data_IF_245934980327
#
_entry.id   IF_245934980327
#
_cell.length_a   1.000
_cell.length_b   1.000
_cell.length_c   1.000
_cell.angle_alpha   90.00
_cell.angle_beta   90.00
_cell.angle_gamma   90.00
#
_symmetry.space_group_name_H-M   'P 1'
#
loop_
_entity.id
_entity.type
_entity.pdbx_description
1 polymer ?
#
# COMPACT_ATOMS: atom_id res chain seq x y z
N UNK A 1 8.23 -3.18 -17.14
CA UNK A 1 8.38 -4.42 -17.45
C UNK A 1 7.09 -5.72 -17.15
N UNK A 2 6.53 -5.87 -18.09
CA UNK A 2 5.69 -7.17 -17.92
C UNK A 2 6.56 -8.30 -17.51
N UNK A 3 6.55 -8.86 -16.68
CA UNK A 3 7.42 -10.29 -15.78
C UNK A 3 6.73 -11.13 -16.41
N UNK A 4 6.73 -12.17 -17.42
CA UNK A 4 6.29 -13.41 -17.80
C UNK A 4 5.10 -14.04 -17.58
N UNK A 5 4.55 -13.27 -15.99
CA UNK A 5 3.36 -14.56 -15.80
C UNK A 5 1.46 -14.19 -15.46
N UNK A 6 1.51 -13.53 -16.36
CA UNK A 6 0.30 -12.78 -16.76
C UNK A 6 -0.52 -13.66 -17.12
N UNK A 7 0.19 -14.49 -18.29
CA UNK A 7 -0.83 -15.28 -19.54
C UNK A 7 -1.76 -16.58 -18.72
N UNK A 8 -1.64 -16.83 -17.72
CA UNK A 8 -2.11 -18.16 -17.86
C UNK A 8 -3.17 -18.02 -17.00
N UNK A 9 -3.55 -16.92 -16.65
CA UNK A 9 -4.73 -16.75 -15.57
C UNK A 9 -6.24 -16.36 -17.01
N UNK A 10 -5.43 -15.87 -17.96
CA UNK A 10 -6.29 -15.27 -19.22
C UNK A 10 -7.22 -16.52 -19.76
N UNK A 11 -6.61 -17.91 -19.77
CA UNK A 11 -7.27 -18.78 -20.34
C UNK A 11 -8.09 -19.37 -19.71
N UNK A 12 -8.40 -18.86 -17.96
CA UNK A 12 -9.69 -19.04 -17.33
C UNK A 12 -10.76 -18.73 -17.70
N UNK A 13 -12.08 -19.12 -18.13
CA UNK A 13 -13.06 -18.31 -17.84
C UNK A 13 -13.82 -18.00 -16.41
N UNK A 14 -13.15 -18.29 -15.50
CA UNK A 14 -13.79 -17.84 -13.94
C UNK A 14 -13.16 -16.56 -14.02
N UNK A 15 -11.62 -16.13 -14.83
CA UNK A 15 -11.27 -14.95 -15.07
C UNK A 15 -11.88 -13.62 -15.48
N UNK A 16 -11.98 -14.07 -16.47
CA UNK A 16 -12.86 -13.41 -17.54
C UNK A 16 -14.17 -12.83 -16.80
N UNK A 17 -14.99 -13.75 -16.61
CA UNK A 17 -16.02 -13.43 -15.93
C UNK A 17 -15.84 -12.68 -14.58
N UNK A 18 -15.17 -12.80 -13.72
CA UNK A 18 -14.33 -12.01 -13.40
C UNK A 18 -13.76 -10.60 -13.07
N UNK A 19 -13.55 -10.27 -13.83
CA UNK A 19 -13.15 -9.15 -14.76
C UNK A 19 -14.42 -8.33 -15.18
N UNK A 20 -14.74 -8.79 -15.73
CA UNK A 20 -16.80 -8.20 -16.49
C UNK A 20 -17.74 -7.75 -15.37
N UNK A 21 -17.27 -8.56 -13.92
CA UNK A 21 -17.86 -8.64 -12.90
C UNK A 21 -17.36 -7.07 -12.07
N UNK A 22 -16.32 -7.31 -12.20
CA UNK A 22 -15.58 -5.69 -11.27
C UNK A 22 -15.39 -4.68 -12.57
N UNK A 23 -15.77 -4.79 -13.67
CA UNK A 23 -15.98 -3.78 -14.66
C UNK A 23 -17.56 -3.13 -14.33
N UNK A 24 -18.69 -3.83 -14.20
CA UNK A 24 -20.03 -3.32 -14.17
C UNK A 24 -20.36 -2.68 -12.85
N UNK A 25 -18.80 -2.72 -11.63
CA UNK A 25 -19.26 -2.17 -10.58
C UNK A 25 -20.48 -2.41 -9.85
N UNK A 26 -20.96 -3.39 -9.63
CA UNK A 26 -22.31 -4.06 -9.23
C UNK A 26 -22.50 -3.94 -7.94
N UNK A 27 -21.48 -4.37 -6.93
CA UNK A 27 -21.04 -4.63 -5.83
C UNK A 27 -19.87 -5.39 -5.47
N UNK A 28 -19.25 -5.71 -4.28
CA UNK A 28 -18.46 -6.99 -3.78
C UNK A 28 -18.36 -8.05 -4.56
N UNK A 29 -17.12 -8.27 -4.93
CA UNK A 29 -16.99 -9.63 -5.47
C UNK A 29 -16.13 -10.67 -4.52
N UNK A 30 -16.83 -11.60 -4.31
CA UNK A 30 -16.19 -12.48 -3.80
C UNK A 30 -15.55 -13.81 -4.63
N UNK A 31 -14.10 -14.09 -4.56
CA UNK A 31 -13.63 -14.91 -4.63
C UNK A 31 -13.31 -16.05 -3.71
N UNK A 32 -13.34 -17.00 -4.16
CA UNK A 32 -12.56 -18.19 -3.30
C UNK A 32 -12.03 -18.93 -3.75
N UNK A 33 -11.47 -20.20 -3.35
CA UNK A 33 -10.66 -21.67 -3.59
C UNK A 33 -9.15 -21.30 -3.84
N UNK A 34 -8.85 -19.67 -3.85
CA UNK A 34 -7.44 -19.76 -4.12
C UNK A 34 -6.85 -19.83 -3.01
N UNK A 35 -5.44 -20.73 -3.46
CA UNK A 35 -4.05 -20.83 -2.43
C UNK A 35 -3.64 -19.42 -2.64
N UNK A 36 -2.83 -19.33 -1.33
CA UNK A 36 -2.10 -18.18 -0.49
C UNK A 36 -1.42 -17.76 -2.00
N UNK A 37 -0.04 -17.53 -2.29
CA UNK A 37 0.50 -17.57 -3.39
C UNK A 37 -0.35 -16.79 -4.94
N UNK A 38 -1.38 -17.54 -4.68
CA UNK A 38 -2.59 -17.79 -6.05
C UNK A 38 -3.43 -16.55 -6.16
N UNK A 39 -3.85 -15.83 -4.35
CA UNK A 39 -4.41 -15.08 -4.34
C UNK A 39 -3.85 -13.66 -4.74
N UNK A 40 -2.33 -13.49 -4.58
CA UNK A 40 -1.84 -12.33 -4.84
C UNK A 40 -1.67 -11.89 -6.26
N UNK A 41 -1.35 -13.16 -7.24
CA UNK A 41 -1.15 -13.14 -8.42
C UNK A 41 -2.55 -12.74 -8.97
N UNK A 42 -3.58 -13.03 -8.59
CA UNK A 42 -4.77 -13.12 -9.04
C UNK A 42 -5.21 -11.16 -8.76
N UNK A 43 -5.11 -10.83 -7.56
CA UNK A 43 -5.35 -9.64 -7.13
C UNK A 43 -4.00 -8.66 -8.07
N UNK A 44 -3.01 -9.03 -8.61
CA UNK A 44 -2.53 -8.23 -9.44
C UNK A 44 -2.78 -8.11 -10.43
N UNK A 45 -3.79 -9.25 -11.36
CA UNK A 45 -3.66 -9.29 -12.75
C UNK A 45 -5.38 -8.41 -12.91
N UNK A 46 -5.99 -8.79 -12.01
CA UNK A 46 -7.78 -8.51 -11.68
C UNK A 46 -7.81 -7.29 -11.81
N UNK A 47 -6.72 -6.28 -11.15
CA UNK A 47 -6.27 -4.72 -10.59
C UNK A 47 -5.22 -4.18 -11.64
N UNK A 48 -4.92 -5.02 -12.57
CA UNK A 48 -3.82 -4.43 -13.48
C UNK A 48 -4.00 -3.35 -14.23
N UNK A 49 -5.44 -2.65 -14.62
CA UNK A 49 -5.72 -1.40 -14.85
C UNK A 49 -5.96 -0.33 -13.89
N UNK A 50 -5.69 -0.65 -12.61
CA UNK A 50 -6.27 0.84 -11.61
C UNK A 50 -4.44 0.95 -11.08
N UNK A 51 -4.72 1.83 -10.73
CA UNK A 51 -2.74 2.89 -10.72
C UNK A 51 -2.68 2.33 -8.96
N UNK A 52 -3.70 2.77 -8.11
CA UNK A 52 -3.54 2.43 -6.54
C UNK A 52 -4.38 1.41 -6.39
N UNK A 53 -3.72 0.12 -5.62
CA UNK A 53 -4.43 -0.78 -5.37
C UNK A 53 -3.89 -0.81 -3.79
N UNK A 54 -4.95 -0.93 -2.54
CA UNK A 54 -5.05 -1.27 -1.19
C UNK A 54 -5.65 -2.82 -0.96
N UNK A 55 -4.58 -3.58 0.01
CA UNK A 55 -4.96 -4.46 -0.22
C UNK A 55 -4.84 -4.25 1.53
N UNK A 56 -5.86 -5.32 2.29
CA UNK A 56 -6.23 -5.99 3.78
C UNK A 56 -6.50 -6.78 4.27
N UNK A 57 -5.66 -7.00 5.02
CA UNK A 57 -5.57 -8.59 6.01
C UNK A 57 -6.24 -8.24 7.37
N UNK A 58 -5.67 -9.85 8.05
CA UNK A 58 -6.04 -9.37 9.73
C UNK A 58 -4.93 -9.75 10.71
N UNK A 59 -3.47 -9.55 10.00
CA UNK A 59 -2.37 -9.59 10.47
C UNK A 59 -1.26 -9.13 9.80
N UNK A 60 -0.15 -8.77 10.95
CA UNK A 60 0.81 -8.44 10.32
C UNK A 60 1.63 -9.38 9.46
N UNK A 61 1.67 -10.58 10.08
CA UNK A 61 2.37 -11.77 9.46
C UNK A 61 1.84 -11.53 8.17
N UNK A 62 0.58 -11.94 8.11
CA UNK A 62 -0.13 -11.98 6.13
C UNK A 62 -0.30 -11.17 5.72
N UNK A 63 0.36 -9.68 6.37
CA UNK A 63 0.50 -8.68 5.38
C UNK A 63 2.14 -8.72 5.03
N UNK A 64 2.77 -8.82 5.62
CA UNK A 64 4.08 -8.95 5.44
C UNK A 64 4.53 -10.30 3.95
N UNK A 65 3.41 -11.11 4.22
CA UNK A 65 3.74 -12.69 3.12
C UNK A 65 3.53 -12.21 1.77
N UNK A 66 1.82 -10.88 2.17
CA UNK A 66 1.45 -10.77 1.04
C UNK A 66 2.16 -9.55 -0.11
N UNK A 67 2.93 -8.63 1.21
CA UNK A 67 3.54 -7.41 0.29
C UNK A 67 5.11 -8.14 -0.28
N UNK A 68 5.08 -9.70 0.22
CA UNK A 68 6.68 -10.29 0.01
C UNK A 68 6.57 -10.24 -1.63
N UNK A 69 5.17 -11.33 -1.62
CA UNK A 69 4.70 -12.24 -2.79
C UNK A 69 4.40 -10.77 -3.63
N UNK A 70 3.77 -10.00 -3.54
CA UNK A 70 4.08 -8.70 -4.81
C UNK A 70 4.42 -8.13 -5.30
N UNK A 71 5.91 -8.32 -4.52
CA UNK A 71 7.26 -7.86 -4.50
C UNK A 71 7.90 -8.76 -5.65
N UNK A 72 7.34 -9.74 -6.34
CA UNK A 72 8.01 -10.52 -7.62
C UNK A 72 7.38 -10.20 -8.41
N UNK A 73 6.21 -9.64 -8.83
CA UNK A 73 5.62 -8.97 -9.54
C UNK A 73 5.93 -7.42 -10.36
N UNK A 74 6.08 -6.48 -8.75
CA UNK A 74 6.45 -5.22 -9.66
C UNK A 74 7.20 -4.81 -7.66
N UNK A 75 7.49 -3.34 -8.49
CA UNK A 75 8.59 -3.20 -7.42
C UNK A 75 7.96 -1.78 -6.47
N UNK A 76 6.92 -1.45 -7.24
CA UNK A 76 5.84 -0.11 -6.21
C UNK A 76 5.28 -1.25 -5.35
N UNK A 77 5.32 -2.01 -4.25
CA UNK A 77 4.70 -1.95 -3.11
C UNK A 77 4.66 -1.61 -2.29
N UNK A 78 4.47 -1.54 -1.05
CA UNK A 78 4.55 -0.41 0.27
C UNK A 78 3.69 -1.56 1.41
N UNK A 79 4.01 -1.92 2.58
CA UNK A 79 3.91 -2.19 3.47
C UNK A 79 3.31 -1.18 4.69
N UNK A 80 2.12 -0.63 4.88
CA UNK A 80 1.50 0.11 5.71
C UNK A 80 1.14 -0.33 6.78
N UNK A 81 2.24 -0.26 7.82
CA UNK A 81 2.30 -1.20 9.71
C UNK A 81 1.29 -0.37 10.29
N UNK A 82 0.14 -1.51 10.93
CA UNK A 82 -0.23 -1.14 12.51
C UNK A 82 0.67 -0.32 13.59
N UNK A 83 -0.01 1.02 14.23
CA UNK A 83 0.81 1.45 15.45
C UNK A 83 0.93 0.52 16.54
N UNK A 84 2.05 0.44 17.03
CA UNK A 84 1.87 -0.90 18.18
C UNK A 84 1.49 -0.19 19.06
N UNK A 85 0.26 -0.35 19.66
CA UNK A 85 -0.20 0.16 20.87
C UNK A 85 0.21 -0.53 22.08
N UNK A 86 1.78 -1.29 21.99
CA UNK A 86 2.31 -1.78 23.05
C UNK A 86 2.78 -0.43 23.97
N UNK A 87 2.18 -0.12 24.98
CA UNK A 87 2.68 0.92 25.85
C UNK A 87 4.16 1.02 26.24
N UNK A 88 4.93 -0.12 26.39
CA UNK A 88 5.96 -0.67 27.20
C UNK A 88 7.36 0.01 26.60
N UNK A 89 7.28 -0.03 24.86
CA UNK A 89 9.00 -0.36 24.71
C UNK A 89 9.09 0.96 23.69
N UNK A 90 9.02 2.14 25.24
CA UNK A 90 9.41 3.37 24.52
C UNK A 90 10.48 3.66 23.54
N UNK A 91 9.79 4.89 22.10
CA UNK A 91 10.99 5.46 21.82
C UNK A 91 11.96 4.74 20.36
N UNK A 92 12.29 3.86 20.28
CA UNK A 92 13.35 3.24 19.41
C UNK A 92 12.03 2.88 18.33
N UNK A 93 11.10 1.75 18.96
CA UNK A 93 10.39 1.05 17.53
C UNK A 93 9.23 1.64 17.10
N UNK A 94 8.59 2.78 17.93
CA UNK A 94 7.69 3.73 17.51
C UNK A 94 7.87 5.21 16.32
N UNK A 95 9.31 5.22 16.78
CA UNK A 95 10.01 6.17 15.64
C UNK A 95 10.34 5.32 14.43
N UNK A 96 10.49 4.08 14.37
CA UNK A 96 10.61 3.41 13.08
C UNK A 96 9.57 2.88 12.22
N UNK A 97 8.11 2.55 12.76
CA UNK A 97 7.04 2.41 12.45
C UNK A 97 6.37 3.78 11.82
N UNK A 98 6.58 4.88 12.35
CA UNK A 98 5.98 6.33 12.32
C UNK A 98 6.86 6.61 11.02
N UNK A 99 8.42 6.29 10.70
CA UNK A 99 8.60 6.33 9.93
C UNK A 99 8.32 5.47 8.19
N UNK A 100 7.90 4.13 8.70
CA UNK A 100 7.64 3.51 7.34
C UNK A 100 6.12 4.10 7.13
N UNK A 101 5.32 4.05 8.43
CA UNK A 101 4.33 4.92 7.37
C UNK A 101 4.34 6.27 6.84
N UNK A 102 4.92 6.93 7.47
CA UNK A 102 5.25 8.52 6.79
C UNK A 102 5.95 8.18 5.20
N UNK A 103 6.71 7.26 4.77
CA UNK A 103 7.49 6.68 3.52
C UNK A 103 5.86 6.06 2.46
N UNK A 104 5.10 5.44 2.95
CA UNK A 104 4.40 4.90 2.17
C UNK A 104 3.08 6.23 2.50
N UNK A 105 2.88 7.38 2.86
CA UNK A 105 2.13 8.27 2.84
C UNK A 105 2.60 9.65 1.91
N UNK A 106 4.33 9.76 1.86
CA UNK A 106 5.13 9.84 0.52
C UNK A 106 4.63 9.29 -0.59
N UNK A 107 4.98 8.46 -0.77
CA UNK A 107 4.66 7.58 -1.75
C UNK A 107 3.51 7.62 -2.80
N UNK A 108 2.04 7.77 -1.73
CA UNK A 108 0.67 7.95 -2.07
C UNK A 108 0.83 9.51 -2.93
N UNK A 109 1.23 10.51 -1.52
CA UNK A 109 1.26 12.04 -2.71
C UNK A 109 1.97 11.56 -3.73
N UNK A 110 3.52 11.27 -4.19
CA UNK A 110 4.37 11.85 -5.27
C UNK A 110 4.51 10.37 -6.29
N UNK A 111 3.78 9.41 -5.85
CA UNK A 111 3.45 8.13 -7.18
C UNK A 111 2.59 8.25 -8.04
N UNK A 112 2.50 7.88 -9.34
CA UNK A 112 1.28 7.65 -10.22
C UNK A 112 0.77 6.27 -9.60
N UNK A 113 1.55 5.35 -9.21
CA UNK A 113 0.56 4.01 -9.08
C UNK A 113 1.01 3.22 -8.14
N UNK A 114 0.47 2.73 -7.46
CA UNK A 114 1.53 1.28 -6.09
C UNK A 114 0.27 0.41 -5.94
N UNK A 115 1.02 -0.44 -4.75
CA UNK A 115 0.15 -1.43 -4.02
C UNK A 115 0.38 -0.91 -2.36
N UNK A 116 -0.57 -1.09 -1.59
CA UNK A 116 -0.59 -0.56 -0.77
C UNK A 116 -0.88 -1.95 0.21
N UNK A 117 0.14 -2.72 1.25
CA UNK A 117 -0.56 -3.95 1.76
C UNK A 117 -0.55 -3.00 3.75
N UNK A 118 -1.76 -3.79 4.17
CA UNK A 118 -1.85 -3.46 5.51
C UNK A 118 -2.80 -3.85 5.90
N UNK A 119 -3.04 -3.73 7.53
CA UNK A 119 -4.48 -4.84 8.47
C UNK A 119 -4.99 -4.05 8.61
N UNK A 120 -6.72 -4.49 9.28
CA UNK A 120 -7.48 -3.98 9.61
C UNK A 120 -6.87 -2.66 10.56
N UNK A 121 -6.41 -3.05 11.55
CA UNK A 121 -5.81 -2.55 12.74
C UNK A 121 -4.79 -0.63 12.07
N UNK A 122 -4.06 -0.95 11.16
CA UNK A 122 -3.71 -0.38 10.12
C UNK A 122 -4.80 1.20 9.71
N UNK A 123 -5.71 0.58 9.41
CA UNK A 123 -6.90 1.50 8.31
C UNK A 123 -7.27 2.36 9.59
N UNK A 124 -7.49 1.51 10.89
CA UNK A 124 -8.25 2.31 12.19
C UNK A 124 -7.73 3.31 12.52
N UNK A 125 -5.92 3.75 12.10
CA UNK A 125 -5.93 5.00 12.61
C UNK A 125 -6.56 6.43 11.95
N UNK A 126 -6.21 7.05 12.29
CA UNK A 126 -7.02 8.87 11.57
C UNK A 126 -5.74 9.68 10.92
N UNK A 127 -5.92 9.54 9.64
CA UNK A 127 -4.67 10.31 9.01
C UNK A 127 -5.69 11.80 8.62
N UNK A 128 -4.57 12.56 9.16
CA UNK A 128 -4.62 13.81 8.25
C UNK A 128 -4.93 13.80 6.85
N UNK A 129 -5.71 14.70 6.19
CA UNK A 129 -6.02 15.01 4.90
C UNK A 129 -5.16 15.12 4.22
N UNK A 130 -4.42 14.51 2.57
CA UNK A 130 -3.52 14.99 1.74
C UNK A 130 -2.93 16.18 1.98
N UNK A 131 -4.34 17.18 1.77
CA UNK A 131 -3.91 18.44 1.20
C UNK A 131 -2.99 18.97 2.39
N UNK A 132 -3.72 18.53 3.86
CA UNK A 132 -3.05 19.37 5.04
C UNK A 132 -1.53 18.49 5.20
N UNK A 133 -1.49 17.34 4.57
CA UNK A 133 0.20 16.94 4.94
C UNK A 133 1.10 17.49 3.47
N UNK A 134 0.43 17.90 2.37
CA UNK A 134 1.23 18.52 1.37
C UNK A 134 1.76 19.92 1.83
N UNK A 135 0.82 20.76 2.59
CA UNK A 135 1.18 22.00 3.01
C UNK A 135 2.19 21.80 4.42
N UNK A 136 2.47 20.82 4.86
CA UNK A 136 3.61 20.48 6.02
C UNK A 136 4.59 19.71 5.21
N UNK A 137 4.96 19.31 4.18
CA UNK A 137 5.96 18.55 3.55
C UNK A 137 7.00 19.58 3.35
N UNK A 138 8.17 19.73 3.20
CA UNK A 138 9.05 20.99 2.76
C UNK A 138 9.99 19.64 2.20
N UNK A 139 10.55 20.71 1.40
CA UNK A 139 11.38 20.24 0.30
C UNK A 139 12.93 21.03 0.66
N UNK A 140 14.04 20.37 0.73
CA UNK A 140 15.20 20.94 0.84
C UNK A 140 16.43 20.39 -0.01
N UNK A 141 16.60 21.21 -0.26
CA UNK A 141 18.07 20.89 -1.14
C UNK A 141 19.55 21.28 -0.77
N UNK A 142 20.36 20.38 -1.40
CA UNK A 142 21.55 20.54 -0.72
C UNK A 142 22.56 22.11 -1.06
N UNK A 143 22.55 22.32 -0.41
CA UNK A 143 23.38 23.94 -0.58
C UNK A 143 21.90 25.26 -0.35
N UNK A 144 20.82 24.92 0.13
CA UNK A 144 19.69 25.62 0.47
C UNK A 144 19.91 26.28 1.49
N UNK A 145 20.00 27.69 1.85
CA UNK A 145 19.96 28.58 3.29
C UNK A 145 18.74 28.25 3.97
N UNK A 146 18.74 28.12 4.96
CA UNK A 146 17.62 27.38 5.91
C UNK A 146 17.43 28.71 7.07
N UNK A 147 16.18 29.49 7.55
CA UNK A 147 15.69 30.23 8.58
C UNK A 147 15.55 29.13 9.44
N UNK A 148 16.18 29.02 10.75
CA UNK A 148 16.15 28.00 11.26
C UNK A 148 15.30 28.65 12.95
N UNK A 149 14.83 29.63 13.06
CA UNK A 149 13.88 30.18 13.49
C UNK A 149 12.68 30.34 13.16
N UNK A 150 12.12 30.73 11.71
CA UNK A 150 11.10 30.26 10.54
C UNK A 150 10.57 28.41 10.80
N UNK A 151 11.51 27.82 10.92
CA UNK A 151 11.46 26.66 11.24
C UNK A 151 10.68 26.05 12.58
N UNK A 152 11.11 26.51 13.39
CA UNK A 152 10.12 26.07 14.52
C UNK A 152 9.51 26.49 15.30
N UNK A 153 8.75 27.29 14.59
CA UNK A 153 7.13 27.83 14.71
C UNK A 153 6.15 27.30 13.95
N UNK A 154 6.80 26.31 13.06
CA UNK A 154 5.86 25.19 11.78
C UNK A 154 5.65 24.19 12.92
#
# INVERSE_FOLDING_TARGET
>A
MSRGFANPLTELAEFEELQQSLKKKQGPVQVSGCLDSQKVHLMQETMADRPWKLVVTYDDARAKEIYDDFGCFRDNVWLYPAKDLLFYSADIHGNLITRERLQVLRHLMEDESGVVVTTMDGLMDHLLPLSCMREQVLHLETGQELDLEAWKIR
#
